data_IF_856785909571
#
_entry.id   IF_856785909571
#
_cell.length_a   1.000
_cell.length_b   1.000
_cell.length_c   1.000
_cell.angle_alpha   90.00
_cell.angle_beta   90.00
_cell.angle_gamma   90.00
#
_symmetry.space_group_name_H-M   'P 1'
#
loop_
_entity.id
_entity.type
_entity.pdbx_description
1 polymer ?
#
# COMPACT_ATOMS: atom_id res chain seq x y z
N UNK A 1 18.81 -6.22 -4.35
CA UNK A 1 17.36 -6.19 -4.14
C UNK A 1 16.87 -7.60 -4.56
N UNK A 2 16.44 -8.60 -3.85
CA UNK A 2 15.93 -9.91 -4.41
C UNK A 2 14.03 -9.04 -4.82
N UNK A 3 13.79 -8.66 -6.34
CA UNK A 3 13.12 -8.77 -6.59
C UNK A 3 11.77 -9.99 -6.96
N UNK A 4 12.43 -10.85 -6.82
CA UNK A 4 12.05 -12.29 -7.32
C UNK A 4 10.86 -12.59 -6.35
N UNK A 5 10.55 -12.36 -4.93
CA UNK A 5 9.07 -11.72 -4.22
C UNK A 5 8.71 -10.75 -4.70
N UNK A 6 6.94 -11.29 -4.94
CA UNK A 6 5.95 -9.99 -5.48
C UNK A 6 5.58 -9.44 -3.99
N UNK A 7 5.46 -8.03 -4.48
CA UNK A 7 4.69 -7.36 -2.99
C UNK A 7 3.39 -7.95 -2.54
N UNK A 8 3.59 -8.32 -1.22
CA UNK A 8 2.50 -8.98 -0.49
C UNK A 8 0.91 -7.41 -0.40
N UNK A 9 -0.15 -8.29 -1.14
CA UNK A 9 -1.27 -7.47 -0.78
C UNK A 9 -1.33 -7.04 0.73
N UNK A 10 -1.49 -5.78 1.24
CA UNK A 10 -1.41 -5.10 2.75
C UNK A 10 -2.76 -4.31 2.82
N UNK A 11 -3.36 -4.24 3.94
CA UNK A 11 -4.31 -3.53 4.17
C UNK A 11 -3.29 -2.40 5.96
N UNK A 12 -4.36 -1.97 6.45
CA UNK A 12 -3.50 -0.49 7.23
C UNK A 12 -2.88 -1.89 8.58
N UNK A 13 -4.08 -3.07 8.82
CA UNK A 13 -4.57 -3.63 9.91
C UNK A 13 -3.08 -4.81 9.59
N UNK A 14 -2.93 -5.30 8.42
CA UNK A 14 -2.02 -6.27 7.98
C UNK A 14 -0.68 -5.88 7.74
N UNK A 15 -0.15 -4.63 7.57
CA UNK A 15 0.65 -3.64 7.25
C UNK A 15 2.19 -4.41 8.86
N UNK A 16 1.38 -4.06 10.16
CA UNK A 16 2.76 -4.45 11.19
C UNK A 16 3.54 -5.89 11.25
N UNK A 17 2.11 -7.14 10.44
CA UNK A 17 2.85 -8.54 10.17
C UNK A 17 3.69 -8.62 9.03
N UNK A 18 3.90 -7.13 8.18
CA UNK A 18 4.99 -7.15 6.92
C UNK A 18 6.06 -6.35 7.26
N UNK A 19 6.12 -5.87 8.30
CA UNK A 19 7.85 -4.58 8.52
C UNK A 19 8.75 -5.68 8.13
N UNK A 20 9.75 -4.40 7.51
CA UNK A 20 10.58 -4.98 6.11
C UNK A 20 10.67 -6.04 5.24
N UNK A 21 9.52 -6.22 4.82
CA UNK A 21 9.01 -6.74 3.42
C UNK A 21 8.52 -6.05 2.42
N UNK A 22 8.39 -6.62 1.14
CA UNK A 22 7.80 -5.80 0.04
C UNK A 22 6.54 -5.79 0.11
N UNK A 23 5.44 -5.09 0.34
CA UNK A 23 4.27 -4.90 0.17
C UNK A 23 3.34 -3.94 -0.95
N UNK A 24 2.54 -4.35 -1.38
CA UNK A 24 1.53 -3.77 -2.36
C UNK A 24 0.17 -3.54 -1.32
N UNK A 25 -0.20 -1.62 -1.34
CA UNK A 25 -1.64 -1.70 -0.97
C UNK A 25 -1.74 -0.16 -1.82
N UNK A 26 -3.19 -0.01 -1.66
CA UNK A 26 -3.92 0.86 -2.46
C UNK A 26 -4.02 2.04 -1.36
N UNK A 27 -3.87 3.29 -1.65
CA UNK A 27 -4.43 4.40 0.00
C UNK A 27 -5.09 5.30 -0.89
N UNK A 28 -6.04 5.89 -0.12
CA UNK A 28 -6.89 7.68 -0.61
C UNK A 28 -6.49 8.34 -0.10
N UNK A 29 -5.79 9.12 -1.14
CA UNK A 29 -4.40 10.48 -0.39
C UNK A 29 -5.58 10.91 0.32
N UNK A 30 -5.06 11.46 0.85
CA UNK A 30 -5.15 12.60 2.36
C UNK A 30 -4.89 14.13 2.43
N UNK A 31 -3.45 13.73 2.38
CA UNK A 31 -2.24 15.13 1.98
C UNK A 31 -1.08 14.63 1.78
N UNK A 32 0.27 15.89 1.49
CA UNK A 32 1.28 15.48 1.69
C UNK A 32 2.06 16.17 2.79
N UNK A 33 2.71 15.61 3.73
CA UNK A 33 3.61 16.18 4.42
C UNK A 33 5.00 15.79 4.42
N UNK A 34 5.90 16.94 4.84
CA UNK A 34 7.78 16.86 4.56
C UNK A 34 8.03 15.66 3.43
N UNK A 35 7.47 15.92 2.90
CA UNK A 35 8.14 14.65 1.08
C UNK A 35 7.66 13.38 1.76
N UNK A 36 6.51 12.86 2.65
CA UNK A 36 5.35 11.91 2.22
C UNK A 36 4.11 12.14 2.30
N UNK A 37 3.64 11.61 1.71
CA UNK A 37 1.97 10.78 1.42
C UNK A 37 1.52 10.47 2.52
N UNK A 38 0.72 11.25 2.69
CA UNK A 38 -0.32 10.61 4.09
C UNK A 38 -2.04 10.10 3.70
N UNK A 39 -2.13 9.01 3.91
CA UNK A 39 -3.37 7.92 2.99
C UNK A 39 -4.13 7.55 4.00
N UNK A 40 -5.05 7.11 3.76
CA UNK A 40 -6.48 6.07 4.34
C UNK A 40 -5.79 4.47 3.32
N UNK A 41 -5.67 3.52 4.22
CA UNK A 41 -5.58 2.01 3.76
C UNK A 41 -7.50 1.65 3.64
N UNK A 42 -7.23 0.17 2.68
CA UNK A 42 -9.10 -0.07 2.07
C UNK A 42 -9.63 -0.03 3.44
N UNK A 43 -9.01 -0.19 4.76
CA UNK A 43 -9.52 -0.77 6.09
C UNK A 43 -9.47 0.64 6.80
N UNK A 44 -9.34 1.70 6.13
CA UNK A 44 -9.81 2.82 6.95
C UNK A 44 -8.25 3.31 7.68
N UNK A 45 -7.32 2.49 7.79
CA UNK A 45 -6.33 3.65 8.70
C UNK A 45 -5.63 4.17 7.93
N UNK A 46 -4.58 5.33 8.82
CA UNK A 46 -3.99 5.92 8.15
C UNK A 46 -2.95 5.33 8.22
N UNK A 47 -1.77 5.53 7.18
CA UNK A 47 -0.83 5.07 6.45
C UNK A 47 -0.03 6.49 5.79
N UNK A 48 1.14 6.38 6.10
CA UNK A 48 2.37 7.12 5.73
C UNK A 48 3.07 6.69 4.78
N UNK A 49 3.14 7.02 3.29
CA UNK A 49 4.27 6.47 2.64
C UNK A 49 5.38 7.44 2.17
N UNK A 50 6.49 6.86 2.13
CA UNK A 50 7.58 7.74 2.52
C UNK A 50 7.99 7.53 1.04
N UNK A 51 9.27 8.65 0.53
CA UNK A 51 9.67 8.73 -0.93
C UNK A 51 9.41 9.46 -1.89
N UNK A 52 9.84 9.82 -2.91
CA UNK A 52 9.82 10.66 -3.93
C UNK A 52 8.08 10.24 -4.69
N UNK A 53 7.19 10.99 -4.97
CA UNK A 53 5.72 10.91 -5.77
C UNK A 53 6.14 11.34 -7.10
N UNK A 54 5.55 10.90 -8.01
CA UNK A 54 5.98 10.75 -9.67
C UNK A 54 5.59 12.55 -9.51
N UNK A 55 6.17 12.89 -10.81
CA UNK A 55 5.83 14.35 -11.11
C UNK A 55 4.50 14.52 -11.60
N UNK A 56 3.79 13.69 -12.03
CA UNK A 56 2.34 14.11 -12.03
C UNK A 56 1.72 14.10 -11.14
N UNK A 57 0.55 14.96 -10.78
CA UNK A 57 -0.34 14.89 -10.13
C UNK A 57 -0.79 13.55 -9.42
N UNK A 58 -0.77 13.51 -7.84
CA UNK A 58 -1.35 11.66 -7.50
C UNK A 58 -3.19 12.22 -7.54
N UNK A 59 -3.68 10.99 -8.04
CA UNK A 59 -5.31 10.66 -7.93
C UNK A 59 -5.70 10.66 -6.59
N UNK A 60 -7.12 10.16 -6.09
CA UNK A 60 -7.40 9.89 -5.30
C UNK A 60 -7.30 8.99 -4.78
N UNK A 61 -6.78 8.04 -5.45
CA UNK A 61 -6.84 6.68 -5.06
C UNK A 61 -5.12 6.01 -5.67
N UNK A 62 -4.11 5.69 -4.99
CA UNK A 62 -2.60 5.20 -5.51
C UNK A 62 -2.31 3.80 -5.07
N UNK A 63 -2.08 2.76 -5.87
CA UNK A 63 -1.35 1.57 -5.87
C UNK A 63 -0.06 2.33 -5.34
N UNK A 64 0.51 2.14 -3.82
CA UNK A 64 2.16 1.89 -3.36
C UNK A 64 2.44 0.62 -3.47
N UNK A 65 3.93 0.44 -3.82
CA UNK A 65 4.63 -0.71 -4.13
C UNK A 65 5.48 -0.49 -3.22
N UNK A 66 6.35 -1.05 -2.17
CA UNK A 66 7.47 -0.54 -1.16
C UNK A 66 7.83 -1.08 -0.29
N UNK A 67 8.90 -0.95 0.39
CA UNK A 67 9.69 -1.75 1.89
C UNK A 67 8.14 -0.94 3.15
N UNK A 68 7.51 -2.06 3.42
CA UNK A 68 7.02 -1.74 4.90
C UNK A 68 8.09 -1.39 6.11
N UNK A 69 8.22 -0.44 6.33
CA UNK A 69 9.30 0.56 7.21
C UNK A 69 8.78 0.37 8.73
N UNK A 70 7.55 0.85 8.96
CA UNK A 70 6.99 0.53 10.43
C UNK A 70 5.83 0.17 10.16
N UNK A 71 5.30 -0.32 11.46
CA UNK A 71 3.77 -0.46 11.31
C UNK A 71 2.52 0.37 10.29
N UNK A 72 2.93 1.88 10.67
CA UNK A 72 1.82 2.69 9.65
C UNK A 72 3.09 3.33 8.75
N UNK A 73 3.60 2.49 8.09
CA UNK A 73 4.75 3.59 6.92
C UNK A 73 5.26 2.54 6.10
N UNK A 74 5.35 2.95 4.84
CA UNK A 74 5.73 2.17 3.13
C UNK A 74 6.86 3.24 3.21
N UNK A 75 8.51 2.74 2.32
CA UNK A 75 8.85 3.27 1.92
C UNK A 75 8.88 2.88 0.31
N UNK A 76 8.48 3.84 -0.57
CA UNK A 76 7.93 3.75 -1.37
C UNK A 76 8.94 3.43 -2.59
N UNK A 77 8.44 2.28 -3.64
CA UNK A 77 9.67 2.06 -4.92
C UNK A 77 8.72 2.44 -6.24
N UNK A 78 7.67 1.97 -5.89
CA UNK A 78 6.65 2.41 -7.54
C UNK A 78 4.71 3.00 -6.92
N UNK A 79 4.59 3.87 -7.30
CA UNK A 79 3.34 4.64 -7.33
C UNK A 79 2.75 4.84 -9.05
N UNK A 80 1.29 4.09 -8.59
CA UNK A 80 0.50 4.15 -10.10
C UNK A 80 -0.57 4.79 -9.55
N UNK A 81 -1.09 5.74 -10.48
CA UNK A 81 -2.60 6.77 -9.80
C UNK A 81 -3.64 5.09 -10.58
N UNK A 82 -4.86 5.25 -9.74
CA UNK A 82 -5.75 3.92 -9.82
C UNK A 82 -7.11 5.36 -10.21
N UNK A 83 -6.93 6.60 -9.87
CA UNK A 83 -7.86 7.32 -10.95
C UNK A 83 -8.80 7.42 -9.40
N UNK A 84 -9.89 7.99 -9.63
CA UNK A 84 -10.64 8.71 -8.41
C UNK A 84 -12.07 8.03 -7.92
N UNK A 85 -11.95 6.86 -8.35
CA UNK A 85 -13.38 5.71 -8.07
C UNK A 85 -12.92 4.30 -8.33
N UNK A 86 -11.91 3.84 -6.92
CA UNK A 86 -11.78 2.55 -6.29
C UNK A 86 -12.60 1.84 -5.32
N UNK A 87 -13.01 0.70 -5.46
CA UNK A 87 -13.51 0.07 -4.80
C UNK A 87 -12.48 -0.36 -3.47
N UNK A 88 -12.28 0.14 -2.37
CA UNK A 88 -11.59 -0.53 -1.17
C UNK A 88 -11.85 -1.54 -0.72
N UNK A 89 -13.38 -1.59 -0.48
CA UNK A 89 -14.12 -2.84 0.21
C UNK A 89 -13.62 -4.25 -0.25
N UNK A 90 -13.49 -3.81 -2.06
CA UNK A 90 -13.18 -5.34 -2.56
C UNK A 90 -11.50 -5.10 -2.21
N UNK A 91 -11.04 -4.54 -2.28
CA UNK A 91 -9.48 -4.73 -2.29
C UNK A 91 -9.38 -4.89 -1.21
N UNK A 92 -9.80 -4.56 -0.20
CA UNK A 92 -9.33 -5.26 1.26
C UNK A 92 -9.97 -6.29 1.55
N UNK A 93 -11.02 -7.30 1.16
CA UNK A 93 -11.43 -8.32 0.90
C UNK A 93 -9.94 -9.20 -0.25
N UNK A 94 -9.62 -8.82 -0.55
CA UNK A 94 -8.31 -8.98 -1.41
C UNK A 94 -6.83 -9.42 -0.59
N UNK A 95 -7.03 -8.43 0.42
CA UNK A 95 -5.67 -8.44 1.62
C UNK A 95 -5.69 -9.25 2.38
N UNK A 96 -7.04 -9.73 3.11
CA UNK A 96 -7.53 -10.84 3.56
C UNK A 96 -7.36 -12.06 3.16
N UNK A 97 -7.80 -12.59 1.76
CA UNK A 97 -7.67 -13.50 0.90
C UNK A 97 -6.02 -13.83 1.01
N UNK A 98 -5.18 -12.97 0.45
CA UNK A 98 -4.10 -12.86 0.19
C UNK A 98 -3.05 -13.06 1.49
N UNK A 99 -3.59 -13.04 2.69
CA UNK A 99 -2.89 -12.98 3.96
C UNK A 99 -3.93 -14.11 5.09
N UNK A 100 -4.51 -14.61 4.70
CA UNK A 100 -5.20 -16.05 4.98
C UNK A 100 -5.03 -17.56 4.34
N UNK A 101 -6.24 -18.35 4.38
CA UNK A 101 -6.31 -19.45 3.80
C UNK A 101 -5.41 -20.05 2.53
N UNK A 102 -5.51 -18.93 2.02
CA UNK A 102 -5.11 -19.11 0.43
C UNK A 102 -3.90 -18.35 0.15
N UNK A 103 -3.04 -17.78 1.13
CA UNK A 103 -1.82 -17.51 1.25
C UNK A 103 -0.93 -17.71 -0.43
N UNK A 104 -1.08 -19.05 -0.07
CA UNK A 104 -0.23 -20.15 -0.92
C UNK A 104 -0.33 -19.41 -2.86
N UNK A 105 -1.77 -19.18 -3.13
CA UNK A 105 -2.16 -18.32 -4.30
C UNK A 105 -1.47 -17.41 -4.73
N UNK A 106 -0.78 -16.57 -3.75
CA UNK A 106 -0.40 -14.98 -3.93
C UNK A 106 1.25 -15.04 -3.55
N UNK A 107 1.88 -16.10 -4.42
CA UNK A 107 3.50 -16.48 -4.59
C UNK A 107 4.33 -15.63 -5.17
#
# INVERSE_FOLDING_TARGET
MDTSKPAIFVNGALLPMHVRKRVRTVIQVVGADRGAVVGKSPDDLQLVVKGSPPSAPLTNFVEVIGIADSEKSIQAEIWTNFGDAFDTYNYNQLCQLANGEYQHLFL
#
